data_IF_118940460613
#
_entry.id   IF_118940460613
#
_cell.length_a   1.000
_cell.length_b   1.000
_cell.length_c   1.000
_cell.angle_alpha   90.00
_cell.angle_beta   90.00
_cell.angle_gamma   90.00
#
_symmetry.space_group_name_H-M   'P 1'
#
loop_
_entity.id
_entity.type
_entity.pdbx_description
1 polymer ?
#
# COMPACT_ATOMS: atom_id res chain seq x y z
N UNK A 1 -12.64 1.63 -0.18
CA UNK A 1 -13.27 0.69 1.48
C UNK A 1 -13.86 0.80 2.61
N UNK A 2 -14.63 1.94 2.76
CA UNK A 2 -15.63 2.19 3.86
C UNK A 2 -17.38 1.74 3.21
N UNK A 3 -17.44 1.82 2.25
CA UNK A 3 -18.43 1.22 1.53
C UNK A 3 -18.73 -0.10 1.57
N UNK A 4 -17.25 -1.05 1.31
CA UNK A 4 -17.03 -2.52 1.05
C UNK A 4 -16.92 -3.02 2.60
N UNK A 5 -17.06 -2.36 3.40
CA UNK A 5 -17.10 -2.77 4.83
C UNK A 5 -18.60 -2.91 5.22
N UNK A 6 -18.81 -1.28 4.67
CA UNK A 6 -20.11 -1.32 4.78
C UNK A 6 -21.45 -2.52 4.45
N UNK A 7 -20.81 -2.89 2.96
CA UNK A 7 -21.72 -4.37 2.73
C UNK A 7 -21.78 -5.39 3.26
N UNK A 8 -19.92 -5.48 4.35
CA UNK A 8 -19.79 -7.22 4.45
C UNK A 8 -20.53 -6.92 5.76
N UNK A 9 -20.07 -6.06 6.42
CA UNK A 9 -20.51 -5.91 8.16
C UNK A 9 -20.85 -4.54 8.46
N UNK A 10 -21.60 -4.36 9.86
CA UNK A 10 -22.17 -3.20 10.05
C UNK A 10 -21.54 -3.01 11.37
N UNK A 11 -20.56 -4.05 12.21
CA UNK A 11 -19.83 -4.00 13.44
C UNK A 11 -18.79 -3.72 12.83
N UNK A 12 -18.11 -3.28 14.07
CA UNK A 12 -16.09 -3.16 14.05
C UNK A 12 -15.58 -4.89 13.02
N UNK A 13 -14.49 -4.42 12.53
CA UNK A 13 -14.02 -5.72 11.71
C UNK A 13 -12.43 -5.38 12.03
N UNK A 14 -11.78 -6.97 12.21
CA UNK A 14 -10.31 -6.31 11.79
C UNK A 14 -10.11 -6.68 10.53
N UNK A 15 -9.23 -5.64 10.13
CA UNK A 15 -8.50 -5.53 8.82
C UNK A 15 -7.16 -5.65 8.82
N UNK A 16 -6.77 -6.78 7.62
CA UNK A 16 -5.35 -7.14 7.38
C UNK A 16 -4.80 -6.34 5.55
N UNK A 17 -4.09 -5.82 5.82
CA UNK A 17 -3.97 -4.84 4.45
C UNK A 17 -2.28 -4.64 4.25
N UNK A 18 -1.59 -4.91 2.69
CA UNK A 18 -0.64 -5.35 2.44
C UNK A 18 -0.56 -3.27 1.45
N UNK A 19 0.69 -2.98 1.59
CA UNK A 19 0.97 -1.99 1.05
C UNK A 19 0.38 -0.86 1.03
N UNK A 20 -0.10 -0.20 -0.44
CA UNK A 20 -0.91 0.86 -0.49
C UNK A 20 -2.43 0.39 0.36
N UNK A 21 -2.74 -0.59 0.54
CA UNK A 21 -4.27 -1.11 0.92
C UNK A 21 -3.84 -0.53 2.92
N UNK A 22 -2.49 -0.83 3.28
CA UNK A 22 -1.98 -0.39 4.34
C UNK A 22 -2.55 1.00 4.66
N UNK A 23 -1.45 1.39 3.94
CA UNK A 23 -1.72 3.01 3.96
C UNK A 23 -3.21 3.88 4.13
N UNK A 24 -4.15 3.09 2.96
CA UNK A 24 -5.60 3.46 3.24
C UNK A 24 -6.28 2.84 4.18
N UNK A 25 -6.30 1.92 5.25
CA UNK A 25 -6.83 1.63 6.38
C UNK A 25 -6.37 2.02 6.98
N UNK A 26 -4.54 2.62 7.31
CA UNK A 26 -4.65 3.74 8.57
C UNK A 26 -5.57 4.45 8.64
N UNK A 27 -5.54 5.65 6.94
CA UNK A 27 -6.63 6.42 6.86
C UNK A 27 -7.68 6.28 7.30
N UNK A 28 -8.45 4.96 7.12
CA UNK A 28 -9.61 4.73 7.37
C UNK A 28 -10.21 4.46 8.96
N UNK A 29 -8.74 3.77 9.68
CA UNK A 29 -8.62 3.47 10.96
C UNK A 29 -8.42 5.13 12.15
N UNK A 30 -8.31 5.87 11.48
CA UNK A 30 -7.91 7.21 11.77
C UNK A 30 -9.05 8.15 11.82
N UNK A 31 -9.44 7.85 10.69
CA UNK A 31 -10.99 8.71 10.23
C UNK A 31 -12.55 7.55 11.15
N UNK A 32 -12.39 6.58 11.27
CA UNK A 32 -13.53 5.70 11.34
C UNK A 32 -13.01 5.17 12.12
N UNK A 33 -12.19 5.05 13.37
CA UNK A 33 -11.95 3.61 14.61
C UNK A 33 -12.72 3.67 14.66
N UNK A 34 -14.53 3.76 15.42
CA UNK A 34 -14.97 2.40 15.30
C UNK A 34 -15.65 1.47 14.26
N UNK A 35 -15.11 1.71 13.16
CA UNK A 35 -15.33 0.41 12.26
C UNK A 35 -14.24 -0.71 11.98
N UNK A 36 -12.92 -0.16 12.68
CA UNK A 36 -11.71 -1.10 12.79
C UNK A 36 -11.57 -1.49 14.03
N UNK A 37 -11.75 -2.99 14.29
CA UNK A 37 -11.17 -3.93 15.75
C UNK A 37 -9.66 -3.94 15.71
N UNK A 38 -9.56 -4.24 14.65
CA UNK A 38 -8.13 -4.52 14.79
C UNK A 38 -7.50 -3.81 13.35
N UNK A 39 -5.98 -3.98 13.48
CA UNK A 39 -5.32 -3.84 12.24
C UNK A 39 -4.08 -4.33 12.11
N UNK A 40 -3.64 -5.30 10.52
CA UNK A 40 -2.34 -5.79 10.27
C UNK A 40 -2.23 -4.89 9.24
N UNK A 41 -0.99 -4.42 9.37
CA UNK A 41 -0.30 -3.32 8.28
C UNK A 41 0.76 -4.28 7.52
N UNK A 42 0.60 -4.68 6.37
CA UNK A 42 1.82 -5.65 5.99
C UNK A 42 2.57 -4.61 4.92
N UNK A 43 4.06 -4.08 5.25
CA UNK A 43 4.57 -3.51 4.50
C UNK A 43 3.75 -2.06 3.87
N UNK A 44 3.12 -1.27 4.67
CA UNK A 44 2.03 -0.69 4.24
C UNK A 44 2.72 1.06 5.08
N UNK A 45 3.28 0.76 5.96
CA UNK A 45 3.85 1.64 6.74
C UNK A 45 4.72 3.18 6.08
N UNK A 46 4.05 4.15 6.69
CA UNK A 46 5.18 5.32 6.14
C UNK A 46 6.53 5.48 5.90
N UNK A 47 6.96 5.73 5.17
CA UNK A 47 8.58 5.91 4.82
C UNK A 47 8.70 7.47 4.72
N UNK A 48 10.65 7.44 5.10
CA UNK A 48 10.56 8.54 4.54
C UNK A 48 11.72 8.75 3.39
N UNK A 49 10.28 8.75 2.35
CA UNK A 49 11.05 8.83 0.75
C UNK A 49 11.53 10.30 1.15
N UNK A 50 13.36 10.39 0.27
CA UNK A 50 13.43 11.67 0.10
C UNK A 50 12.85 12.92 -0.46
N UNK A 51 11.76 13.29 -0.57
CA UNK A 51 11.32 14.36 -0.82
C UNK A 51 12.09 15.64 -0.64
N UNK A 52 12.62 16.18 -1.69
CA UNK A 52 13.16 17.67 -1.35
C UNK A 52 13.07 18.45 -0.11
N UNK A 53 13.73 18.83 0.83
CA UNK A 53 13.10 19.65 1.57
C UNK A 53 12.57 20.82 0.95
N UNK A 54 11.39 20.84 1.02
CA UNK A 54 10.59 22.67 0.16
C UNK A 54 10.43 23.35 1.59
N UNK A 55 10.78 24.21 1.45
CA UNK A 55 10.69 25.40 2.03
C UNK A 55 9.06 25.90 2.27
N UNK A 56 8.65 26.41 3.95
CA UNK A 56 7.09 26.38 4.01
C UNK A 56 6.19 26.90 3.04
N UNK A 57 7.06 27.87 2.96
CA UNK A 57 6.46 29.34 1.50
C UNK A 57 6.10 28.81 0.25
N UNK A 58 7.03 27.67 0.14
CA UNK A 58 6.59 26.86 -1.57
C UNK A 58 5.57 25.84 -1.07
N UNK A 59 5.04 25.81 -0.38
CA UNK A 59 4.21 24.77 -0.01
C UNK A 59 2.60 24.75 -1.02
N UNK A 60 2.16 26.12 -1.13
CA UNK A 60 1.01 26.20 -1.55
C UNK A 60 1.45 26.20 -3.06
N UNK A 61 2.42 26.40 -3.24
CA UNK A 61 2.59 26.44 -5.18
C UNK A 61 2.62 24.95 -5.47
N UNK A 62 3.69 24.37 -4.50
CA UNK A 62 3.74 22.23 -4.48
C UNK A 62 1.85 22.11 -4.55
N UNK A 63 1.44 22.33 -4.10
CA UNK A 63 -0.56 21.73 -3.72
C UNK A 63 -0.99 22.17 -5.01
N UNK A 64 -1.04 23.58 -5.53
CA UNK A 64 -1.11 23.70 -6.17
C UNK A 64 -0.30 23.28 -7.80
N UNK A 65 0.64 23.13 -7.75
CA UNK A 65 1.15 22.27 -9.30
C UNK A 65 0.54 20.36 -8.86
N UNK A 66 0.67 20.17 -7.88
CA UNK A 66 0.11 18.64 -7.96
C UNK A 66 -1.16 18.83 -8.02
N UNK A 67 -2.42 19.72 -7.79
CA UNK A 67 -3.23 19.51 -8.28
C UNK A 67 -3.56 19.65 -9.79
N UNK A 68 -2.97 20.43 -10.19
CA UNK A 68 -2.85 20.91 -11.88
C UNK A 68 -2.27 19.24 -12.63
N UNK A 69 -1.04 19.09 -11.53
CA UNK A 69 -0.81 17.59 -12.79
C UNK A 69 -1.54 16.63 -12.30
N UNK A 70 -2.37 16.72 -11.38
CA UNK A 70 -3.65 15.35 -11.21
C UNK A 70 -4.38 15.49 -11.69
N UNK A 71 -4.93 16.62 -12.22
CA UNK A 71 -6.14 16.99 -13.25
C UNK A 71 -5.38 16.81 -14.56
N UNK A 72 -4.68 17.45 -15.30
CA UNK A 72 -3.66 16.96 -16.26
C UNK A 72 -4.11 15.48 -16.53
N UNK A 73 -3.32 14.45 -15.04
CA UNK A 73 -3.33 13.34 -15.17
C UNK A 73 -4.61 12.40 -16.20
N UNK A 74 -5.73 12.97 -14.80
CA UNK A 74 -6.79 12.51 -15.03
C UNK A 74 -7.33 12.45 -16.43
N UNK A 75 -7.23 13.51 -16.77
CA UNK A 75 -7.67 13.83 -18.36
C UNK A 75 -7.20 13.12 -19.53
N UNK A 76 -5.83 12.81 -19.47
CA UNK A 76 -4.85 12.25 -20.74
C UNK A 76 -5.58 10.79 -19.91
N UNK A 77 -5.58 10.13 -19.19
CA UNK A 77 -5.60 8.88 -18.26
C UNK A 77 -7.10 7.95 -19.30
N UNK A 78 -7.75 9.36 -19.26
CA UNK A 78 -9.60 8.53 -19.69
C UNK A 78 -9.39 7.81 -21.31
N UNK A 79 -8.11 8.69 -21.96
CA UNK A 79 -8.25 7.89 -23.10
C UNK A 79 -6.72 7.09 -23.26
N UNK A 80 -6.24 6.85 -21.81
CA UNK A 80 -5.12 6.09 -22.13
C UNK A 80 -5.29 4.32 -21.68
N UNK A 81 -5.45 3.73 -22.27
CA UNK A 81 -5.33 2.28 -22.08
C UNK A 81 -3.86 1.73 -21.92
N UNK A 82 -4.12 0.29 -20.70
CA UNK A 82 -2.91 -0.26 -20.44
C UNK A 82 -2.65 -0.82 -21.44
N UNK A 83 -1.28 -1.12 -21.92
CA UNK A 83 -0.51 -1.71 -22.72
C UNK A 83 -0.85 -2.88 -22.51
N UNK A 84 -1.57 -3.85 -23.84
CA UNK A 84 -1.47 -5.21 -23.48
C UNK A 84 -0.35 -6.15 -23.64
N UNK A 85 -0.66 -7.13 -23.52
CA UNK A 85 0.56 -8.53 -23.86
C UNK A 85 0.13 -9.93 -23.59
N UNK A 86 0.76 -10.59 -23.67
CA UNK A 86 0.56 -11.97 -23.07
C UNK A 86 0.53 -12.09 -21.69
N UNK A 87 0.13 -13.35 -21.20
CA UNK A 87 -0.01 -13.54 -19.34
C UNK A 87 1.63 -13.50 -18.95
N UNK A 88 2.29 -13.90 -19.99
CA UNK A 88 4.10 -13.85 -19.66
C UNK A 88 4.53 -12.44 -19.63
N UNK A 89 4.33 -11.74 -20.62
CA UNK A 89 4.45 -10.71 -20.54
C UNK A 89 4.34 -9.42 -19.69
N UNK A 90 3.37 -9.80 -19.45
CA UNK A 90 2.68 -9.45 -17.79
C UNK A 90 3.14 -9.36 -16.65
N UNK A 91 3.61 -10.70 -16.81
CA UNK A 91 4.19 -11.49 -15.61
C UNK A 91 5.90 -10.89 -15.79
N UNK A 92 6.38 -10.47 -16.55
CA UNK A 92 7.99 -10.67 -16.76
C UNK A 92 7.95 -9.05 -16.52
N UNK A 93 6.88 -8.10 -17.07
CA UNK A 93 6.86 -6.57 -16.46
C UNK A 93 6.87 -6.40 -15.07
N UNK A 94 6.32 -7.27 -14.76
CA UNK A 94 5.75 -7.12 -13.15
C UNK A 94 6.59 -7.58 -12.17
N UNK A 95 7.27 -8.69 -12.84
CA UNK A 95 8.42 -9.23 -12.22
C UNK A 95 10.22 -8.17 -12.20
N UNK A 96 9.76 -7.24 -12.79
CA UNK A 96 11.19 -6.14 -12.76
C UNK A 96 11.00 -5.11 -11.46
N UNK A 97 9.36 -4.89 -11.45
CA UNK A 97 9.03 -4.61 -10.14
C UNK A 97 9.32 -5.04 -9.11
N UNK A 98 8.80 -6.44 -8.68
CA UNK A 98 8.74 -7.40 -8.16
C UNK A 98 9.60 -8.74 -8.02
N UNK A 99 10.99 -8.76 -7.90
CA UNK A 99 12.56 -10.04 -8.66
C UNK A 99 12.48 -10.75 -7.21
N UNK A 100 11.81 -10.82 -6.27
CA UNK A 100 11.83 -11.81 -5.34
C UNK A 100 10.47 -13.19 -5.54
N UNK A 101 8.88 -12.34 -6.20
CA UNK A 101 8.56 -13.35 -6.70
C UNK A 101 8.61 -14.11 -7.87
N UNK A 102 8.66 -15.37 -7.60
CA UNK A 102 8.69 -16.59 -8.24
C UNK A 102 7.78 -16.20 -9.67
N UNK A 103 7.85 -16.65 -10.73
CA UNK A 103 7.08 -16.37 -11.87
C UNK A 103 5.66 -17.44 -11.74
N UNK A 104 6.04 -18.33 -11.52
CA UNK A 104 4.48 -19.08 -11.08
C UNK A 104 3.39 -17.49 -10.15
N UNK A 105 4.07 -17.30 -8.99
CA UNK A 105 3.19 -16.04 -8.17
C UNK A 105 2.97 -14.93 -8.89
N UNK A 106 4.25 -14.39 -10.18
CA UNK A 106 3.83 -13.47 -10.94
C UNK A 106 2.80 -13.75 -12.28
N UNK A 107 2.57 -14.87 -12.41
CA UNK A 107 1.66 -15.53 -13.87
C UNK A 107 0.03 -15.63 -12.74
N UNK A 108 0.39 -15.80 -11.79
CA UNK A 108 -1.19 -15.68 -10.54
C UNK A 108 -1.54 -14.54 -10.46
N UNK A 109 -0.64 -13.77 -10.32
CA UNK A 109 -0.82 -12.01 -10.10
C UNK A 109 -1.73 -11.37 -11.18
N UNK A 110 -1.44 -11.77 -12.28
CA UNK A 110 -1.80 -11.15 -13.61
C UNK A 110 -3.28 -12.59 -13.94
N UNK A 111 -2.93 -13.02 -13.73
CA UNK A 111 -4.31 -14.21 -13.92
C UNK A 111 -5.46 -14.01 -12.86
N UNK A 112 -5.51 -13.06 -12.07
CA UNK A 112 -6.33 -12.57 -11.02
C UNK A 112 -6.69 -11.32 -11.11
N UNK A 113 -5.91 -10.48 -11.48
CA UNK A 113 -5.61 -9.02 -11.89
C UNK A 113 -6.02 -8.44 -12.84
N UNK A 114 -5.40 -9.35 -14.03
CA UNK A 114 -5.69 -8.79 -15.44
C UNK A 114 -7.01 -9.02 -16.00
N UNK A 115 -7.18 -8.86 -16.91
CA UNK A 115 -8.60 -9.35 -17.75
C UNK A 115 -8.11 -9.37 -19.32
N UNK A 116 -8.38 -10.73 -19.76
CA UNK A 116 -8.10 -11.18 -21.61
C UNK A 116 -9.29 -10.29 -22.10
N UNK A 117 -8.68 -9.28 -23.25
CA UNK A 117 -9.33 -8.88 -23.96
C UNK A 117 -9.31 -8.89 -25.44
N UNK A 118 -9.50 -8.90 -26.72
CA UNK A 118 -9.31 -9.48 -27.83
C UNK A 118 -7.91 -9.40 -28.76
N UNK A 119 -7.35 -8.20 -28.07
CA UNK A 119 -5.80 -8.10 -27.98
C UNK A 119 -4.87 -8.35 -27.32
N UNK A 120 -5.00 -9.24 -25.96
CA UNK A 120 -4.67 -9.48 -25.10
C UNK A 120 -4.87 -9.44 -23.69
N UNK A 121 -4.23 -9.42 -22.70
CA UNK A 121 -3.99 -9.42 -21.46
C UNK A 121 -3.81 -7.86 -21.10
N UNK A 122 -4.60 -7.27 -20.33
CA UNK A 122 -4.40 -6.23 -19.46
C UNK A 122 -5.09 -6.26 -17.80
N UNK A 123 -4.19 -5.28 -16.94
CA UNK A 123 -4.28 -4.75 -16.30
C UNK A 123 -5.91 -4.31 -15.36
N UNK A 124 -6.67 -4.93 -14.56
CA UNK A 124 -7.79 -4.36 -14.46
C UNK A 124 -8.03 -2.94 -13.87
N UNK A 125 -6.69 -2.10 -13.55
CA UNK A 125 -6.68 -1.13 -12.40
C UNK A 125 -6.76 -0.09 -13.54
N UNK A 126 -7.75 0.86 -12.89
CA UNK A 126 -8.16 1.52 -13.55
C UNK A 126 -7.33 2.85 -13.78
N UNK A 127 -7.65 3.26 -15.45
CA UNK A 127 -5.91 3.76 -15.43
C UNK A 127 -5.80 5.60 -15.29
N UNK A 128 -7.13 6.00 -14.89
CA UNK A 128 -7.22 6.97 -13.80
C UNK A 128 -6.74 7.25 -12.81
N UNK A 129 -6.04 5.87 -11.95
CA UNK A 129 -5.55 5.71 -10.64
C UNK A 129 -3.95 5.77 -10.64
N UNK A 130 -3.80 6.90 -10.17
CA UNK A 130 -2.27 7.42 -9.73
C UNK A 130 -1.77 7.65 -8.59
N UNK A 131 -0.40 7.03 -8.10
CA UNK A 131 0.37 6.43 -7.33
C UNK A 131 0.53 8.21 -6.65
N UNK A 132 0.26 7.95 -5.18
CA UNK A 132 0.28 9.17 -4.52
C UNK A 132 -0.75 10.45 -4.14
N UNK A 133 -1.72 9.93 -5.09
CA UNK A 133 -3.20 11.20 -5.22
C UNK A 133 -1.94 12.61 -5.63
N UNK A 134 -3.23 13.25 -5.43
CA UNK A 134 -2.53 14.54 -5.33
C UNK A 134 -1.99 15.55 -3.90
N UNK A 135 -0.99 16.29 -4.12
CA UNK A 135 -0.63 17.13 -3.24
C UNK A 135 0.36 16.76 -2.87
N UNK A 136 1.56 17.51 -2.27
CA UNK A 136 3.18 16.77 -2.08
C UNK A 136 2.49 15.61 -0.83
N UNK A 137 3.59 14.33 -1.15
CA UNK A 137 3.88 13.20 0.22
C UNK A 137 4.94 14.29 1.51
N UNK A 138 3.99 13.61 2.07
CA UNK A 138 4.16 14.15 3.68
C UNK A 138 4.00 13.03 4.50
N UNK A 139 5.25 12.01 4.82
CA UNK A 139 5.28 11.32 5.63
C UNK A 139 5.34 11.32 6.89
N UNK A 140 5.76 12.62 7.47
CA UNK A 140 5.61 12.84 8.75
C UNK A 140 4.00 13.56 9.39
N UNK A 141 3.56 13.56 7.98
CA UNK A 141 1.88 13.98 8.74
C UNK A 141 1.26 12.19 8.85
N UNK A 142 1.43 11.49 7.93
CA UNK A 142 1.33 10.07 7.70
C UNK A 142 1.84 9.07 9.36
N UNK A 143 3.09 9.14 9.69
CA UNK A 143 3.63 8.66 11.04
C UNK A 143 2.92 9.61 12.47
N UNK A 144 2.64 10.48 12.29
CA UNK A 144 2.14 11.44 13.25
C UNK A 144 0.52 11.06 13.59
N UNK A 145 -0.48 10.50 12.05
CA UNK A 145 -1.35 9.85 12.31
C UNK A 145 -1.72 8.20 12.60
N UNK A 146 -0.38 7.53 12.56
CA UNK A 146 -0.19 6.49 12.67
C UNK A 146 0.16 6.08 13.88
N UNK A 147 0.80 6.92 14.85
CA UNK A 147 1.22 6.83 16.08
C UNK A 147 -0.10 7.83 17.34
N UNK A 148 -1.20 8.24 16.78
CA UNK A 148 -2.12 8.70 17.52
C UNK A 148 -3.47 7.39 17.26
N UNK A 149 -3.48 6.20 16.37
CA UNK A 149 -4.22 5.27 16.44
C UNK A 149 -4.21 4.60 17.58
N UNK A 150 -5.75 4.52 18.05
CA UNK A 150 -6.19 4.08 18.93
C UNK A 150 -6.47 2.22 19.32
N UNK A 151 -6.83 1.98 18.02
CA UNK A 151 -6.98 0.37 18.01
C UNK A 151 -5.77 -0.42 18.03
N UNK A 152 -6.02 -1.88 18.17
CA UNK A 152 -4.76 -2.69 18.57
C UNK A 152 -4.15 -2.48 17.21
N UNK A 153 -2.77 -2.44 16.72
CA UNK A 153 -2.57 -2.23 15.81
C UNK A 153 -0.96 -3.25 15.81
N UNK A 154 -0.49 -4.11 14.67
CA UNK A 154 0.00 -4.78 14.42
C UNK A 154 0.91 -4.52 13.07
N UNK A 155 2.37 -3.89 12.76
CA UNK A 155 3.28 -3.54 12.02
C UNK A 155 3.77 -4.99 11.06
N UNK A 156 3.84 -5.39 9.56
CA UNK A 156 5.25 -6.11 9.62
C UNK A 156 5.73 -5.42 8.90
N UNK A 157 7.26 -5.56 9.09
CA UNK A 157 8.01 -5.27 7.82
C UNK A 157 8.94 -5.79 7.45
N UNK A 158 9.45 -5.41 5.92
CA UNK A 158 10.29 -6.67 5.54
C UNK A 158 11.38 -6.00 5.31
N UNK A 159 12.92 -6.69 5.62
CA UNK A 159 14.36 -5.83 5.81
C UNK A 159 14.58 -5.87 4.14
N UNK A 160 14.36 -6.28 3.28
CA UNK A 160 14.88 -6.34 1.60
C UNK A 160 14.21 -5.03 0.43
N UNK A 161 14.19 -3.94 0.24
CA UNK A 161 14.07 -2.92 -0.48
C UNK A 161 13.75 -3.93 -1.73
N UNK A 162 12.44 -3.25 -2.15
CA UNK A 162 12.46 -3.50 -3.37
C UNK A 162 11.30 -2.44 -4.34
N UNK A 163 11.72 -2.01 -5.50
CA UNK A 163 11.15 -1.47 -6.62
C UNK A 163 9.63 -0.77 -5.95
N UNK A 164 8.68 -1.73 -6.20
CA UNK A 164 7.42 -1.58 -5.58
C UNK A 164 7.34 -1.35 -4.18
N UNK A 165 8.29 -1.89 -3.33
CA UNK A 165 8.19 -1.26 -1.84
C UNK A 165 8.40 0.13 -1.45
N UNK A 166 8.11 0.48 -0.14
CA UNK A 166 8.03 1.97 0.48
C UNK A 166 9.38 1.78 0.62
N UNK A 167 10.04 1.38 1.01
CA UNK A 167 11.71 1.88 1.48
C UNK A 167 11.42 1.98 3.48
N UNK A 168 10.15 1.60 3.79
CA UNK A 168 10.45 1.76 4.96
C UNK A 168 11.20 1.22 5.99
N UNK A 169 11.74 1.84 6.87
CA UNK A 169 13.52 0.57 8.29
C UNK A 169 11.95 1.15 9.17
N UNK A 170 12.87 0.31 10.09
CA UNK A 170 12.39 0.07 11.25
C UNK A 170 12.80 1.13 12.14
N UNK A 171 13.83 1.54 12.22
CA UNK A 171 14.50 2.94 12.65
C UNK A 171 13.22 3.57 12.51
N UNK A 172 12.96 4.00 11.44
CA UNK A 172 12.07 5.05 10.83
C UNK A 172 10.70 5.31 11.11
N UNK A 173 10.26 3.99 11.23
CA UNK A 173 8.96 3.64 12.12
C UNK A 173 8.54 3.43 13.26
N UNK A 174 9.24 2.39 14.17
CA UNK A 174 9.47 2.49 15.44
C UNK A 174 8.51 3.37 16.18
N UNK A 175 9.47 4.70 16.18
CA UNK A 175 9.02 5.79 17.03
C UNK A 175 7.71 6.42 16.91
N UNK A 176 6.69 5.92 15.31
CA UNK A 176 5.19 6.28 15.36
C UNK A 176 4.45 4.64 15.13
N UNK A 177 5.10 3.90 16.03
CA UNK A 177 4.30 2.76 16.15
C UNK A 177 3.36 2.88 17.18
N UNK A 178 1.42 3.14 17.40
CA UNK A 178 0.63 3.66 18.51
C UNK A 178 1.15 2.83 19.79
N UNK A 179 0.60 3.16 20.80
CA UNK A 179 0.78 2.76 22.02
C UNK A 179 0.48 1.43 22.10
N UNK A 180 -0.62 1.29 21.89
CA UNK A 180 -1.31 -0.20 21.37
C UNK A 180 -1.01 -1.11 20.09
N UNK A 181 0.06 -1.10 19.91
CA UNK A 181 0.66 -1.86 18.50
C UNK A 181 1.75 -2.31 18.52
N UNK A 182 2.58 -2.91 17.96
CA UNK A 182 3.70 -3.39 17.71
C UNK A 182 4.48 -3.46 16.27
N UNK A 183 5.86 -3.67 16.11
CA UNK A 183 5.99 -3.68 15.15
C UNK A 183 7.20 -4.99 15.11
N UNK A 184 6.56 -6.13 13.95
CA UNK A 184 7.61 -7.16 13.49
C UNK A 184 8.56 -7.13 12.91
N UNK A 185 9.93 -7.09 12.73
CA UNK A 185 10.74 -7.10 11.32
C UNK A 185 11.59 -8.49 10.69
N UNK A 186 10.82 -8.49 9.97
CA UNK A 186 11.47 -10.19 8.94
C UNK A 186 12.46 -9.71 8.28
N UNK A 187 13.77 -10.38 8.65
CA UNK A 187 14.94 -10.42 8.40
C UNK A 187 14.98 -11.27 6.97
N UNK A 188 15.51 -10.69 5.94
CA UNK A 188 15.91 -11.43 4.31
C UNK A 188 14.16 -11.80 3.47
N UNK A 189 13.04 -11.16 3.99
CA UNK A 189 11.74 -11.01 3.21
C UNK A 189 11.90 -9.50 2.68
N UNK A 190 11.14 -9.17 1.41
CA UNK A 190 10.91 -7.66 0.80
C UNK A 190 9.59 -7.67 1.18
N UNK A 191 9.24 -6.94 0.16
CA UNK A 191 7.59 -6.54 0.14
C UNK A 191 6.82 -7.29 -0.49
N UNK A 192 7.07 -8.34 -0.52
CA UNK A 192 5.36 -9.58 -0.29
C UNK A 192 5.23 -10.51 0.84
N UNK A 193 5.38 -9.78 2.21
CA UNK A 193 5.89 -10.67 3.40
C UNK A 193 5.13 -12.05 3.11
N UNK A 194 3.47 -12.02 2.68
CA UNK A 194 2.81 -12.60 2.98
C UNK A 194 3.11 -13.93 2.12
N UNK A 195 3.64 -13.59 0.79
CA UNK A 195 3.96 -14.33 -0.33
C UNK A 195 5.35 -14.89 -0.37
N UNK A 196 6.07 -14.48 0.85
CA UNK A 196 7.52 -15.10 1.04
C UNK A 196 7.72 -15.86 1.99
N UNK A 197 6.71 -15.40 3.28
CA UNK A 197 6.76 -16.68 4.17
C UNK A 197 5.22 -16.47 4.67
N UNK A 198 4.75 -17.31 4.13
CA UNK A 198 2.89 -17.72 4.64
C UNK A 198 2.60 -18.28 5.88
N UNK A 199 3.45 -18.88 6.15
CA UNK A 199 3.10 -19.96 7.01
C UNK A 199 3.72 -18.62 8.61
N UNK A 200 4.52 -18.32 8.50
CA UNK A 200 5.18 -17.36 9.88
C UNK A 200 3.84 -15.95 9.74
N UNK A 201 3.65 -15.44 8.88
CA UNK A 201 2.98 -14.65 8.36
C UNK A 201 1.47 -14.63 9.23
N UNK A 202 1.09 -15.53 8.48
CA UNK A 202 -0.49 -16.18 9.18
C UNK A 202 -0.42 -16.99 10.59
N UNK A 203 0.37 -17.31 11.06
CA UNK A 203 0.43 -17.43 12.54
C UNK A 203 0.99 -16.01 13.38
N UNK A 204 1.53 -15.10 13.02
CA UNK A 204 1.74 -13.92 13.39
C UNK A 204 0.17 -13.32 13.42
N UNK A 205 -0.30 -13.37 12.31
CA UNK A 205 -1.80 -12.73 12.58
C UNK A 205 -3.08 -13.44 13.25
N UNK A 206 -2.96 -14.58 13.04
CA UNK A 206 -3.43 -14.97 13.89
C UNK A 206 -3.78 -14.71 15.67
N UNK A 207 -1.95 -14.98 15.89
CA UNK A 207 -2.04 -14.66 17.61
C UNK A 207 -2.18 -12.97 17.89
N UNK A 208 -2.13 -12.26 16.93
CA UNK A 208 -2.62 -10.93 16.72
C UNK A 208 -4.07 -10.68 17.33
N UNK A 209 -4.80 -11.48 16.78
CA UNK A 209 -6.35 -11.60 16.58
C UNK A 209 -7.05 -12.31 17.38
N UNK A 210 -6.21 -12.96 18.32
CA UNK A 210 -7.10 -14.20 19.32
C UNK A 210 -7.01 -13.19 20.64
#
# INVERSE_FOLDING_TARGET
ALSVMTAVTHSAAPVVAHSKGGALMMQLADACPYRISAMVNIDGMPSKRRMPDVPDHDQSRLLADSIGSWLDFRHVAHDSFRKPGTLEDLAQRRGKMNPRLSIEWLEYLVTVGARQDEDGWRWKLDPTMRFGGFGPWRPEWASLRMAALTIPFLGLLGTIDEPMGWGARARDVLPWIPSSGRLEVLEDIGHFIHIEDPARVSTMILEFLS
#
